data_IF_531415854916
#
_entry.id   IF_531415854916
#
_cell.length_a   1.000
_cell.length_b   1.000
_cell.length_c   1.000
_cell.angle_alpha   90.00
_cell.angle_beta   90.00
_cell.angle_gamma   90.00
#
_symmetry.space_group_name_H-M   'P 1'
#
loop_
_entity.id
_entity.type
_entity.pdbx_description
1 polymer ?
#
# COMPACT_ATOMS: atom_id res chain seq x y z
N UNK A 1 6.08 19.94 3.34
CA UNK A 1 4.29 18.94 3.63
C UNK A 1 3.27 19.72 2.37
N UNK A 2 3.40 20.46 2.40
CA UNK A 2 1.74 20.74 0.97
C UNK A 2 2.78 20.78 -0.04
N UNK A 3 3.75 21.57 -0.59
CA UNK A 3 4.56 21.68 -1.90
C UNK A 3 4.67 20.04 -2.56
N UNK A 4 5.20 19.06 -1.50
CA UNK A 4 4.96 17.61 -2.11
C UNK A 4 3.73 16.89 -2.70
N UNK A 5 2.81 17.88 -2.55
CA UNK A 5 1.47 17.02 -2.59
C UNK A 5 0.99 17.66 -4.15
N UNK A 6 1.76 18.98 -3.94
CA UNK A 6 1.11 19.67 -5.73
C UNK A 6 2.16 18.90 -6.53
N UNK A 7 2.99 18.24 -6.28
CA UNK A 7 4.07 17.27 -7.65
C UNK A 7 3.55 16.02 -7.17
N UNK A 8 3.17 15.12 -6.24
CA UNK A 8 1.87 13.96 -6.72
C UNK A 8 1.00 13.85 -6.56
N UNK A 9 0.08 15.06 -6.72
CA UNK A 9 -1.61 14.79 -6.84
C UNK A 9 -1.49 14.11 -8.65
N UNK A 10 -0.96 15.20 -9.17
CA UNK A 10 -0.91 15.39 -10.83
C UNK A 10 -0.26 13.84 -10.98
N UNK A 11 0.97 13.38 -10.81
CA UNK A 11 0.80 12.28 -11.01
C UNK A 11 0.30 10.64 -11.08
N UNK A 12 -1.02 10.73 -9.82
CA UNK A 12 -1.75 9.94 -9.53
C UNK A 12 -2.85 9.66 -10.91
N UNK A 13 -3.57 11.10 -11.20
CA UNK A 13 -5.00 11.29 -12.09
C UNK A 13 -4.16 10.25 -13.08
N UNK A 14 -3.16 9.63 -13.91
CA UNK A 14 -3.21 9.18 -15.03
C UNK A 14 -3.68 6.97 -14.32
N UNK A 15 -2.53 6.77 -13.50
CA UNK A 15 -2.69 6.00 -12.54
C UNK A 15 -3.89 5.15 -12.18
N UNK A 16 -4.72 6.43 -11.53
CA UNK A 16 -6.17 6.41 -11.41
C UNK A 16 -7.06 6.47 -12.44
N UNK A 17 -6.97 6.67 -13.45
CA UNK A 17 -8.19 6.79 -14.97
C UNK A 17 -7.63 5.07 -15.38
N UNK A 18 -6.04 4.95 -15.35
CA UNK A 18 -5.98 3.32 -15.72
C UNK A 18 -6.81 2.19 -14.58
N UNK A 19 -6.45 2.52 -13.54
CA UNK A 19 -7.36 1.89 -12.17
C UNK A 19 -8.63 1.44 -12.77
N UNK A 20 -8.99 2.61 -12.71
CA UNK A 20 -10.83 3.20 -13.22
C UNK A 20 -11.07 2.55 -14.67
N UNK A 21 -10.49 2.40 -15.32
CA UNK A 21 -10.50 1.89 -16.58
C UNK A 21 -11.16 0.17 -16.28
N UNK A 22 -10.02 -0.30 -15.58
CA UNK A 22 -9.65 -1.81 -15.42
C UNK A 22 -10.73 -2.42 -14.29
N UNK A 23 -11.40 -1.73 -13.39
CA UNK A 23 -12.20 -1.96 -12.67
C UNK A 23 -13.09 -1.42 -11.96
N UNK A 24 -13.72 -0.76 -12.94
CA UNK A 24 -15.18 -0.07 -13.40
C UNK A 24 -16.35 -1.29 -13.53
N UNK A 25 -17.17 -1.69 -12.67
CA UNK A 25 -17.81 -2.48 -12.98
C UNK A 25 -17.62 -4.04 -12.35
N UNK A 26 -16.39 -4.22 -12.09
CA UNK A 26 -16.08 -5.64 -11.29
C UNK A 26 -15.87 -5.46 -9.85
N UNK A 27 -15.72 -6.77 -9.24
CA UNK A 27 -15.80 -7.24 -7.88
C UNK A 27 -14.27 -6.53 -7.53
N UNK A 28 -13.83 -5.99 -7.07
CA UNK A 28 -12.02 -5.66 -6.45
C UNK A 28 -11.81 -6.65 -5.10
N UNK A 29 -11.29 -7.46 -4.90
CA UNK A 29 -11.01 -7.93 -3.74
C UNK A 29 -10.33 -7.50 -2.54
N UNK A 30 -10.84 -6.97 -1.47
CA UNK A 30 -10.37 -6.55 -0.38
C UNK A 30 -8.83 -7.18 0.06
N UNK A 31 -7.86 -6.05 -0.06
CA UNK A 31 -6.78 -6.11 0.30
C UNK A 31 -6.58 -7.16 1.86
N UNK A 32 -5.87 -7.95 2.27
CA UNK A 32 -5.05 -8.79 2.94
C UNK A 32 -5.45 -7.70 3.94
N UNK A 33 -5.60 -7.93 5.32
CA UNK A 33 -5.70 -7.10 6.38
C UNK A 33 -4.49 -7.15 7.08
N UNK A 34 -3.57 -7.68 6.34
CA UNK A 34 -2.19 -7.84 7.00
C UNK A 34 -1.38 -8.49 6.12
N UNK A 35 -0.10 -7.40 5.49
CA UNK A 35 0.84 -7.56 4.25
C UNK A 35 1.65 -8.08 4.94
N UNK A 36 1.82 -9.42 5.14
CA UNK A 36 3.29 -9.81 5.82
C UNK A 36 4.18 -10.81 4.52
N UNK A 37 5.21 -10.85 4.15
CA UNK A 37 6.47 -12.07 3.52
C UNK A 37 7.01 -12.40 4.44
N UNK A 38 7.08 -12.08 5.46
CA UNK A 38 8.35 -12.36 6.54
C UNK A 38 8.35 -14.12 6.82
N UNK A 39 9.58 -14.31 6.85
CA UNK A 39 9.61 -15.98 6.71
C UNK A 39 10.60 -16.22 8.41
N UNK A 40 10.25 -17.43 9.12
CA UNK A 40 10.97 -17.57 10.39
C UNK A 40 12.01 -17.16 10.93
N UNK A 41 11.89 -16.71 12.05
CA UNK A 41 13.51 -15.85 12.21
C UNK A 41 13.98 -14.62 12.15
N UNK A 42 12.92 -14.10 11.25
CA UNK A 42 13.10 -12.42 11.05
C UNK A 42 12.97 -11.17 12.19
N UNK A 43 13.92 -10.51 12.48
CA UNK A 43 12.95 -9.26 12.96
C UNK A 43 12.43 -8.53 12.57
N UNK A 44 10.81 -8.42 13.14
CA UNK A 44 9.58 -8.17 12.69
C UNK A 44 9.09 -6.86 13.70
N UNK A 45 8.65 -5.72 12.44
CA UNK A 45 8.35 -4.01 12.72
C UNK A 45 6.96 -3.95 12.17
N UNK A 46 6.45 -3.45 12.92
CA UNK A 46 4.93 -3.54 12.69
C UNK A 46 4.80 -1.91 12.70
N UNK A 47 3.98 -1.20 11.12
CA UNK A 47 4.37 0.20 10.80
C UNK A 47 2.77 0.24 10.26
N UNK A 48 2.30 1.78 10.34
CA UNK A 48 0.83 1.84 10.08
C UNK A 48 0.71 2.56 8.99
N UNK A 49 0.35 1.90 8.08
CA UNK A 49 0.59 3.04 6.47
C UNK A 49 -1.00 3.20 6.12
N UNK A 50 -1.07 4.69 5.87
CA UNK A 50 -2.69 5.21 5.26
C UNK A 50 -2.42 4.87 3.74
N UNK A 51 -3.29 3.86 3.13
CA UNK A 51 -3.77 3.50 2.21
C UNK A 51 -4.79 4.33 1.88
N UNK A 52 -4.85 5.36 0.20
CA UNK A 52 -5.84 5.77 -0.66
C UNK A 52 -6.33 4.83 -1.21
N UNK A 53 -7.50 4.19 -1.31
CA UNK A 53 -8.58 3.82 -1.70
C UNK A 53 -9.25 4.30 -2.97
N UNK A 54 -9.77 3.76 -3.44
CA UNK A 54 -10.82 4.70 -4.77
C UNK A 54 -11.76 5.62 -3.71
N UNK A 55 -12.46 5.17 -3.04
CA UNK A 55 -14.01 5.43 -2.48
C UNK A 55 -13.51 6.01 -1.00
N UNK A 56 -12.54 5.25 -0.44
CA UNK A 56 -11.93 5.89 1.37
C UNK A 56 -10.75 5.39 1.16
N UNK A 57 -10.31 5.93 2.59
CA UNK A 57 -8.39 5.70 3.13
C UNK A 57 -9.08 4.72 3.91
N UNK A 58 -7.49 3.85 4.35
CA UNK A 58 -7.63 2.81 5.35
C UNK A 58 -6.57 2.98 5.73
N UNK A 59 -6.28 2.97 7.14
CA UNK A 59 -4.98 2.46 7.81
C UNK A 59 -4.77 0.99 8.07
N UNK A 60 -3.86 0.58 7.76
CA UNK A 60 -3.38 -0.85 7.82
C UNK A 60 -2.20 -1.14 8.59
N UNK A 61 -2.12 -2.03 9.42
CA UNK A 61 -0.58 -2.84 9.83
C UNK A 61 -0.25 -3.11 8.73
N UNK A 62 1.55 -3.20 8.70
CA UNK A 62 2.00 -3.32 7.88
C UNK A 62 3.14 -3.97 8.64
N UNK A 63 3.87 -5.36 8.54
CA UNK A 63 4.91 -5.86 9.15
C UNK A 63 5.93 -5.54 7.96
N UNK A 64 6.65 -5.08 8.03
CA UNK A 64 8.33 -4.91 7.57
C UNK A 64 9.11 -6.07 8.65
N UNK A 65 10.23 -6.30 7.73
CA UNK A 65 10.98 -7.36 8.29
C UNK A 65 12.67 -7.22 8.24
N UNK A 66 13.59 -7.49 8.98
CA UNK A 66 14.88 -7.02 8.68
C UNK A 66 15.57 -8.25 8.58
N UNK A 67 15.74 -8.97 7.41
CA UNK A 67 16.45 -10.27 7.63
C UNK A 67 17.88 -9.99 7.22
N UNK A 68 18.60 -10.57 8.06
CA UNK A 68 20.31 -11.15 7.78
C UNK A 68 20.65 -11.85 6.76
N UNK A 69 21.18 -11.97 6.13
CA UNK A 69 22.01 -13.18 5.43
C UNK A 69 23.09 -13.84 6.36
N UNK A 70 22.65 -15.26 6.30
CA UNK A 70 23.77 -16.00 6.98
C UNK A 70 24.92 -15.60 6.47
N UNK A 71 26.07 -15.39 7.22
CA UNK A 71 27.58 -15.09 6.98
C UNK A 71 28.34 -16.41 6.41
#
# INVERSE_FOLDING_TARGET
MFQNWRVVIPSLVEIFLHYLTRTMGKSISTPPSTMSRCVQACETKTSVVLCLYFDHFCSIPVCSCKCASLP
#
